data_IF_603943339054
#
_entry.id   IF_603943339054
#
_cell.length_a   1.000
_cell.length_b   1.000
_cell.length_c   1.000
_cell.angle_alpha   90.00
_cell.angle_beta   90.00
_cell.angle_gamma   90.00
#
_symmetry.space_group_name_H-M   'P 1'
#
loop_
_entity.id
_entity.type
_entity.pdbx_description
1 polymer ?
#
# COMPACT_ATOMS: atom_id res chain seq x y z
N UNK A 1 22.67 17.76 11.68
CA UNK A 1 22.29 19.30 11.33
C UNK A 1 20.71 19.62 10.93
N UNK A 2 20.14 20.29 12.12
CA UNK A 2 18.64 20.42 11.91
C UNK A 2 18.23 21.37 11.08
N UNK A 3 17.75 20.54 9.80
CA UNK A 3 17.22 21.64 9.12
C UNK A 3 16.08 22.41 9.75
N UNK A 4 15.76 23.73 9.48
CA UNK A 4 14.63 24.43 9.70
C UNK A 4 13.55 23.94 10.12
N UNK A 5 12.37 23.32 10.35
CA UNK A 5 11.17 22.95 10.52
C UNK A 5 10.13 23.92 9.71
N UNK A 6 10.24 23.55 8.93
CA UNK A 6 8.95 24.82 8.33
C UNK A 6 7.47 24.42 8.66
N UNK A 7 7.39 25.24 9.82
CA UNK A 7 6.35 25.15 10.10
C UNK A 7 5.07 24.96 9.83
N UNK A 8 4.93 23.52 9.14
CA UNK A 8 3.41 23.07 8.48
C UNK A 8 2.49 23.67 9.45
N UNK A 9 2.21 24.28 10.83
CA UNK A 9 1.24 24.51 11.05
C UNK A 9 0.73 26.07 10.80
N UNK A 10 1.41 26.43 10.08
CA UNK A 10 0.95 27.83 9.40
C UNK A 10 0.52 27.52 8.13
N UNK A 11 -0.12 26.14 7.85
CA UNK A 11 -1.15 26.47 6.27
C UNK A 11 -2.65 26.31 7.12
N UNK A 12 -3.26 27.11 6.80
CA UNK A 12 -4.69 27.05 7.27
C UNK A 12 -5.79 26.65 6.78
N UNK A 13 -6.30 25.11 7.04
CA UNK A 13 -7.12 24.17 6.89
C UNK A 13 -8.67 24.28 6.65
N UNK A 14 -8.73 25.40 8.10
CA UNK A 14 -10.09 25.54 8.53
C UNK A 14 -10.92 25.45 7.33
N UNK A 15 -10.84 26.08 6.25
CA UNK A 15 -11.16 26.19 5.48
C UNK A 15 -11.34 24.76 3.57
N UNK A 16 -10.53 23.96 4.42
CA UNK A 16 -10.53 22.92 2.86
C UNK A 16 -11.59 22.68 2.45
N UNK A 17 -11.65 23.07 1.34
CA UNK A 17 -12.73 22.48 0.65
C UNK A 17 -12.46 20.52 0.30
N UNK A 18 -13.09 20.07 1.24
CA UNK A 18 -13.21 18.47 0.85
C UNK A 18 -14.45 18.08 -0.04
N UNK A 19 -15.48 18.95 -0.61
CA UNK A 19 -16.35 18.35 -1.33
C UNK A 19 -15.73 17.86 -2.61
N UNK A 20 -14.82 18.50 -3.40
CA UNK A 20 -13.87 18.41 -4.62
C UNK A 20 -12.73 17.84 -4.00
N UNK A 21 -12.30 17.05 -4.60
CA UNK A 21 -11.63 15.99 -4.35
C UNK A 21 -10.51 15.42 -5.65
N UNK A 22 -9.02 16.20 -5.84
CA UNK A 22 -8.49 15.54 -6.54
C UNK A 22 -7.84 14.13 -6.50
N UNK A 23 -7.72 13.41 -7.58
CA UNK A 23 -7.30 11.92 -7.18
C UNK A 23 -6.17 11.41 -8.31
N UNK A 24 -5.09 11.07 -8.09
CA UNK A 24 -4.13 10.69 -9.16
C UNK A 24 -3.42 9.29 -9.05
N UNK A 25 -3.56 8.48 -9.81
CA UNK A 25 -3.33 7.65 -9.67
C UNK A 25 -4.50 6.44 -9.11
N UNK A 26 -5.41 6.00 -10.06
CA UNK A 26 -6.65 5.22 -10.53
C UNK A 26 -6.60 3.73 -10.41
N UNK A 27 -5.47 3.23 -10.50
CA UNK A 27 -5.20 1.74 -10.60
C UNK A 27 -5.94 0.75 -10.01
N UNK A 28 -5.52 -0.31 -9.42
CA UNK A 28 -5.83 -1.15 -8.65
C UNK A 28 -6.65 -1.16 -7.19
N UNK A 29 -5.81 -0.20 -6.59
CA UNK A 29 -5.66 0.16 -5.16
C UNK A 29 -6.78 2.04 -5.37
N UNK A 30 -6.56 2.55 -6.43
CA UNK A 30 -6.85 3.89 -6.29
C UNK A 30 -8.30 4.18 -7.03
N UNK A 31 -8.41 3.03 -7.67
CA UNK A 31 -9.83 3.35 -8.65
C UNK A 31 -11.01 2.96 -7.61
N UNK A 32 -10.83 1.69 -6.54
CA UNK A 32 -11.87 1.62 -5.74
C UNK A 32 -12.07 2.69 -4.57
N UNK A 33 -10.94 2.75 -4.01
CA UNK A 33 -10.64 4.50 -3.23
C UNK A 33 -11.47 5.24 -3.64
N UNK A 34 -11.56 5.83 -5.13
CA UNK A 34 -11.59 6.63 -5.84
C UNK A 34 -13.35 6.68 -6.35
N UNK A 35 -13.51 5.86 -6.59
CA UNK A 35 -15.19 5.09 -6.53
C UNK A 35 -16.04 5.39 -5.50
N UNK A 36 -15.33 5.05 -4.10
CA UNK A 36 -16.18 5.44 -2.44
C UNK A 36 -16.14 6.98 -2.56
N UNK A 37 -15.30 7.77 -2.85
CA UNK A 37 -15.45 8.94 -2.68
C UNK A 37 -16.59 9.66 -3.78
N UNK A 38 -16.86 9.06 -4.80
CA UNK A 38 -17.65 9.33 -5.51
C UNK A 38 -19.36 9.37 -4.88
N UNK A 39 -19.42 7.84 -4.73
CA UNK A 39 -20.54 7.48 -4.01
C UNK A 39 -20.77 7.90 -2.51
N UNK A 40 -19.84 8.60 -1.44
CA UNK A 40 -20.17 9.71 -0.46
C UNK A 40 -20.89 10.61 -1.10
N UNK A 41 -20.82 10.76 -2.21
CA UNK A 41 -21.32 12.34 -2.70
C UNK A 41 -19.68 13.13 -2.69
N UNK A 42 -18.53 12.81 -3.16
CA UNK A 42 -17.54 14.21 -3.41
C UNK A 42 -17.51 13.52 -5.10
N UNK A 43 -17.01 15.16 -5.69
CA UNK A 43 -16.51 15.12 -6.79
C UNK A 43 -14.96 14.76 -7.04
N UNK A 44 -15.37 14.09 -7.98
CA UNK A 44 -13.77 13.33 -7.91
C UNK A 44 -12.79 14.12 -9.26
N UNK A 45 -12.08 14.60 -9.44
CA UNK A 45 -11.22 15.07 -10.55
C UNK A 45 -9.97 14.15 -10.77
N UNK A 46 -9.90 13.60 -11.33
CA UNK A 46 -8.87 11.87 -12.03
C UNK A 46 -7.78 12.04 -12.64
N UNK A 47 -6.76 11.95 -12.36
CA UNK A 47 -5.68 11.73 -13.59
C UNK A 47 -4.99 10.37 -13.75
N UNK A 48 -4.90 9.13 -14.62
CA UNK A 48 -3.95 8.35 -14.64
C UNK A 48 -3.31 7.94 -16.27
N UNK A 49 -2.06 7.94 -16.20
CA UNK A 49 -1.50 7.97 -17.17
C UNK A 49 -1.76 6.89 -17.92
N UNK A 50 -2.35 5.83 -17.69
CA UNK A 50 -3.22 4.26 -17.95
C UNK A 50 -4.33 5.18 -18.87
N UNK A 51 -4.81 5.55 -19.80
CA UNK A 51 -5.93 5.64 -20.77
C UNK A 51 -7.03 4.50 -20.27
N UNK A 52 -6.69 3.38 -19.49
CA UNK A 52 -8.17 2.47 -19.29
C UNK A 52 -8.31 2.95 -18.13
N UNK A 53 -7.44 2.76 -17.18
CA UNK A 53 -7.62 3.41 -15.97
C UNK A 53 -8.35 4.83 -15.83
N UNK A 54 -8.14 5.26 -16.68
CA UNK A 54 -8.73 7.00 -16.42
C UNK A 54 -10.24 6.69 -17.10
N UNK A 55 -9.97 5.81 -17.93
CA UNK A 55 -11.45 5.47 -18.65
C UNK A 55 -12.89 4.96 -17.38
N UNK A 56 -11.97 3.74 -16.84
CA UNK A 56 -12.59 3.27 -15.89
C UNK A 56 -13.10 3.96 -14.60
N UNK A 57 -12.87 5.18 -14.19
CA UNK A 57 -12.67 5.67 -13.27
C UNK A 57 -14.21 7.01 -13.57
N UNK A 58 -13.65 7.64 -14.73
CA UNK A 58 -14.39 8.20 -15.63
C UNK A 58 -16.09 7.65 -15.76
N UNK A 59 -16.27 6.40 -16.28
CA UNK A 59 -17.47 5.94 -16.18
C UNK A 59 -18.28 5.81 -14.92
N UNK A 60 -17.70 5.62 -13.44
CA UNK A 60 -17.83 6.09 -12.46
C UNK A 60 -18.40 7.43 -12.07
N UNK A 61 -18.25 8.66 -12.97
CA UNK A 61 -18.33 9.72 -12.88
C UNK A 61 -17.91 10.57 -12.33
N UNK A 62 -16.08 10.51 -12.26
CA UNK A 62 -15.06 11.44 -12.07
C UNK A 62 -14.86 12.04 -13.24
N UNK A 63 -14.73 13.26 -13.09
CA UNK A 63 -14.31 14.16 -14.15
C UNK A 63 -12.51 14.08 -14.34
N UNK A 64 -12.21 13.92 -15.76
CA UNK A 64 -10.65 13.78 -16.01
C UNK A 64 -9.87 14.95 -16.05
N UNK A 65 -8.70 14.95 -15.45
CA UNK A 65 -7.47 16.18 -16.29
C UNK A 65 -6.39 15.54 -16.74
N UNK A 66 -5.77 15.88 -17.59
CA UNK A 66 -4.74 15.45 -18.13
C UNK A 66 -3.44 15.74 -17.39
N UNK A 67 -3.80 16.11 -16.51
CA UNK A 67 -1.71 15.97 -15.83
C UNK A 67 -2.50 15.96 -14.49
N UNK A 68 -1.34 16.23 -13.44
CA UNK A 68 -1.63 16.24 -12.01
C UNK A 68 -1.39 17.54 -11.73
N UNK A 69 -1.32 18.70 -12.45
CA UNK A 69 -1.30 19.62 -12.12
C UNK A 69 -2.60 20.29 -12.55
N UNK A 70 -3.23 20.08 -13.25
CA UNK A 70 -5.17 20.13 -13.65
C UNK A 70 -5.88 19.91 -12.85
N UNK A 71 -5.50 18.70 -12.15
CA UNK A 71 -6.32 17.67 -11.00
C UNK A 71 -5.85 19.23 -9.43
N UNK A 72 -4.58 19.48 -9.42
CA UNK A 72 -4.44 20.32 -8.12
C UNK A 72 -4.72 22.00 -8.57
N UNK A 73 -5.35 22.17 -9.74
CA UNK A 73 -5.60 23.31 -10.17
C UNK A 73 -7.52 23.75 -9.97
N UNK A 74 -7.80 22.17 -9.77
CA UNK A 74 -9.08 22.09 -10.11
C UNK A 74 -9.72 21.79 -8.61
N UNK A 75 -8.95 21.29 -7.44
CA UNK A 75 -8.93 20.70 -6.26
C UNK A 75 -8.06 21.35 -5.45
N UNK A 76 -8.51 21.40 -4.16
CA UNK A 76 -7.45 22.42 -2.86
C UNK A 76 -6.66 21.10 -2.08
N UNK A 77 -7.61 19.69 -2.18
CA UNK A 77 -7.19 18.70 -1.49
C UNK A 77 -6.73 17.75 -2.91
N UNK A 78 -5.96 16.98 -2.61
CA UNK A 78 -5.15 15.85 -3.96
C UNK A 78 -4.81 14.80 -3.30
N UNK A 79 -5.30 13.50 -3.37
CA UNK A 79 -5.06 12.58 -3.05
C UNK A 79 -4.19 11.56 -4.22
N UNK A 80 -2.89 10.49 -3.72
CA UNK A 80 -2.18 10.35 -4.85
C UNK A 80 -2.19 8.86 -4.21
N UNK A 81 -2.84 7.69 -4.91
CA UNK A 81 -2.17 6.32 -5.04
C UNK A 81 -1.41 5.80 -6.17
N UNK A 82 -0.06 5.52 -5.83
CA UNK A 82 0.65 5.42 -6.67
C UNK A 82 1.60 4.23 -5.98
N UNK A 83 2.32 2.90 -7.15
CA UNK A 83 2.79 2.05 -7.19
C UNK A 83 4.41 2.02 -6.39
N UNK A 84 5.25 3.24 -7.03
CA UNK A 84 6.96 3.78 -6.28
C UNK A 84 6.88 5.17 -5.87
N UNK A 85 7.78 5.09 -5.37
CA UNK A 85 8.38 6.47 -4.63
C UNK A 85 8.74 7.19 -5.46
N UNK A 86 9.40 7.08 -6.38
CA UNK A 86 9.86 7.86 -7.23
C UNK A 86 8.57 8.63 -8.54
N UNK A 87 7.47 7.74 -8.70
CA UNK A 87 5.82 8.28 -9.37
C UNK A 87 5.38 8.93 -8.47
N UNK A 88 5.51 8.87 -7.21
CA UNK A 88 5.10 9.90 -6.08
C UNK A 88 5.80 10.87 -5.92
N UNK A 89 6.93 11.13 -6.29
CA UNK A 89 8.16 12.47 -6.23
C UNK A 89 7.79 13.32 -7.53
N UNK A 90 7.29 12.30 -8.79
CA UNK A 90 6.96 12.79 -9.96
C UNK A 90 5.94 13.95 -10.05
N UNK A 91 4.96 13.41 -8.95
CA UNK A 91 3.49 13.58 -9.12
C UNK A 91 3.45 14.99 -8.39
N UNK A 92 3.96 14.25 -7.08
CA UNK A 92 4.10 15.72 -6.12
C UNK A 92 5.11 17.06 -6.82
N UNK A 93 6.33 16.47 -7.16
CA UNK A 93 7.05 18.01 -7.95
C UNK A 93 7.57 18.08 -9.01
N UNK A 94 6.86 17.39 -9.87
CA UNK A 94 7.48 17.34 -11.49
C UNK A 94 6.76 18.55 -12.03
N UNK A 95 7.35 18.91 -13.09
CA UNK A 95 6.58 19.85 -13.85
C UNK A 95 5.47 20.35 -14.03
N UNK A 96 4.70 19.05 -14.81
CA UNK A 96 3.15 18.82 -14.58
C UNK A 96 2.54 18.15 -13.22
N UNK A 97 3.22 18.59 -12.22
CA UNK A 97 3.23 17.97 -10.82
C UNK A 97 1.88 18.53 -10.07
N UNK A 98 1.91 18.11 -8.99
CA UNK A 98 0.49 19.21 -7.90
C UNK A 98 1.17 20.62 -7.88
N UNK A 99 2.77 20.64 -7.32
CA UNK A 99 3.27 21.67 -6.99
C UNK A 99 2.86 22.80 -8.63
N UNK A 100 2.39 22.37 -9.72
CA UNK A 100 2.16 23.25 -10.85
C UNK A 100 0.84 23.81 -10.48
N UNK A 101 0.04 23.45 -10.19
CA UNK A 101 -1.38 23.80 -9.91
C UNK A 101 -1.72 24.80 -9.19
N UNK A 102 -2.79 25.21 -9.22
CA UNK A 102 -3.05 27.10 -8.69
C UNK A 102 -4.02 26.83 -7.61
N UNK A 103 -4.49 25.68 -6.94
CA UNK A 103 -5.89 25.71 -5.97
C UNK A 103 -5.06 24.69 -4.92
N UNK A 104 -3.97 23.83 -5.64
CA UNK A 104 -3.31 22.97 -4.35
C UNK A 104 -3.16 23.66 -2.89
N UNK A 105 -3.53 23.00 -1.84
CA UNK A 105 -3.36 23.58 -0.23
C UNK A 105 -2.84 21.87 0.03
N UNK A 106 -3.34 20.60 0.03
CA UNK A 106 -3.19 19.77 0.94
C UNK A 106 -2.56 18.35 -0.23
N UNK A 107 -1.40 17.71 -0.21
CA UNK A 107 -1.79 16.46 -0.66
C UNK A 107 -1.60 15.31 0.07
N UNK A 108 -2.35 14.52 -0.19
CA UNK A 108 -2.02 12.74 0.90
C UNK A 108 -1.56 11.95 0.05
N UNK A 109 -0.43 11.41 0.17
CA UNK A 109 0.09 10.07 0.21
C UNK A 109 -0.81 8.84 0.53
N UNK A 110 -1.38 8.20 -0.06
CA UNK A 110 -2.16 7.31 -0.13
C UNK A 110 -1.30 5.72 -0.18
N UNK A 111 -0.14 6.01 -1.06
CA UNK A 111 1.20 4.82 -1.37
C UNK A 111 2.16 4.79 -0.17
N UNK A 112 2.53 3.55 -0.74
CA UNK A 112 3.85 3.06 -0.12
C UNK A 112 5.33 3.49 -0.44
N UNK A 113 5.14 4.87 0.19
CA UNK A 113 6.79 5.69 -0.14
C UNK A 113 8.04 5.92 0.53
N UNK A 114 7.46 5.25 1.72
CA UNK A 114 8.80 5.16 2.71
C UNK A 114 9.26 6.76 3.20
N UNK A 115 9.46 6.57 4.52
CA UNK A 115 9.90 7.81 5.63
C UNK A 115 10.69 8.48 4.71
N UNK A 116 11.58 8.26 4.48
CA UNK A 116 12.64 9.13 3.63
C UNK A 116 12.09 9.82 2.83
N UNK A 117 11.65 9.38 1.86
CA UNK A 117 10.93 10.41 0.45
C UNK A 117 9.87 10.78 0.45
N UNK A 118 9.39 10.31 1.90
CA UNK A 118 8.02 10.92 2.45
C UNK A 118 8.20 12.52 3.03
N UNK A 119 9.47 12.45 3.74
CA UNK A 119 9.91 13.77 4.02
C UNK A 119 11.07 14.90 3.56
N UNK A 120 11.34 14.13 2.65
CA UNK A 120 11.84 14.64 1.19
C UNK A 120 10.42 15.82 0.47
N UNK A 121 9.47 14.93 0.11
CA UNK A 121 8.33 15.69 -0.57
C UNK A 121 8.12 16.35 0.45
N UNK A 122 7.35 16.34 1.63
CA UNK A 122 6.91 16.91 2.71
C UNK A 122 7.31 18.34 2.99
N UNK A 123 8.84 17.91 2.73
CA UNK A 123 9.64 19.68 3.27
C UNK A 123 9.67 20.64 1.73
N UNK A 124 9.52 19.71 0.78
CA UNK A 124 9.62 20.76 -0.93
C UNK A 124 8.34 20.97 -0.73
N UNK A 125 6.97 20.49 -0.79
CA UNK A 125 5.83 20.99 -0.72
C UNK A 125 5.65 22.08 0.23
N UNK A 126 5.98 21.80 1.87
CA UNK A 126 5.96 23.01 2.67
C UNK A 126 6.57 24.59 2.21
N UNK A 127 7.10 24.30 1.73
CA UNK A 127 8.56 25.29 1.17
C UNK A 127 7.41 26.15 -0.10
N UNK A 128 6.36 25.82 -0.49
CA UNK A 128 5.42 26.10 -1.61
C UNK A 128 4.04 26.03 -1.01
N UNK A 129 4.17 26.17 0.30
CA UNK A 129 2.28 26.74 0.92
C UNK A 129 1.54 25.52 1.04
N UNK A 130 2.26 24.18 0.79
CA UNK A 130 1.40 23.13 0.78
C UNK A 130 1.74 22.16 1.72
N UNK A 131 0.42 21.93 2.04
CA UNK A 131 0.71 20.67 3.31
C UNK A 131 0.62 19.16 2.90
N UNK A 132 1.34 18.42 3.51
CA UNK A 132 1.28 17.06 3.38
C UNK A 132 0.95 16.20 4.36
N UNK A 133 0.05 15.35 4.01
CA UNK A 133 -0.12 13.79 4.87
C UNK A 133 0.13 12.69 4.32
N UNK A 134 1.05 12.14 5.08
CA UNK A 134 0.95 10.84 4.70
C UNK A 134 0.05 9.56 4.69
N UNK A 135 -0.55 8.65 4.41
CA UNK A 135 -1.80 8.33 4.58
C UNK A 135 -1.64 7.14 4.52
N UNK A 136 -0.83 6.12 4.22
CA UNK A 136 -0.77 4.55 3.62
C UNK A 136 -1.59 3.55 4.32
N UNK A 137 -2.02 2.85 3.17
CA UNK A 137 -3.57 1.88 3.50
C UNK A 137 -2.78 0.89 3.88
N UNK A 138 -3.83 -0.25 3.97
CA UNK A 138 -3.73 -1.75 4.33
C UNK A 138 -5.26 -2.55 4.31
N UNK A 139 -5.37 -3.86 3.55
CA UNK A 139 -6.55 -4.20 3.34
C UNK A 139 -6.45 -5.01 2.16
N UNK A 140 -5.58 -4.41 0.88
CA UNK A 140 -5.78 -4.97 0.05
C UNK A 140 -6.73 -4.22 -0.96
N UNK A 141 -7.21 -4.71 -2.07
CA UNK A 141 -7.82 -4.42 -3.05
C UNK A 141 -9.38 -5.07 -2.88
N UNK A 142 -9.63 -5.56 -2.19
CA UNK A 142 -10.80 -6.37 -1.69
C UNK A 142 -11.58 -5.37 -0.12
N UNK A 143 -10.50 -4.88 0.82
CA UNK A 143 -10.51 -3.97 1.48
C UNK A 143 -11.19 -2.55 0.95
N UNK A 144 -10.55 -2.14 -0.02
CA UNK A 144 -10.44 -1.03 -0.60
C UNK A 144 -11.95 -0.83 -1.47
N UNK A 145 -12.48 -1.97 -1.74
CA UNK A 145 -14.23 -1.96 -2.26
C UNK A 145 -15.07 -1.96 -1.28
N UNK A 146 -14.78 -2.44 0.23
CA UNK A 146 -15.74 -2.84 1.06
C UNK A 146 -15.45 -1.37 2.54
N UNK A 147 -14.32 -0.47 1.63
CA UNK A 147 -14.08 0.50 2.80
C UNK A 147 -13.93 -0.16 4.24
N UNK A 148 -12.82 -1.17 4.52
CA UNK A 148 -12.60 -1.86 5.01
C UNK A 148 -11.19 -1.61 5.69
N UNK A 149 -10.22 -0.58 5.05
CA UNK A 149 -8.77 -0.52 5.08
C UNK A 149 -8.28 -0.11 6.55
N UNK A 150 -7.33 -0.46 7.05
CA UNK A 150 -6.63 0.28 7.86
C UNK A 150 -5.93 1.31 7.31
N UNK A 151 -6.56 2.95 7.80
CA UNK A 151 -5.96 3.86 6.73
C UNK A 151 -4.88 4.62 7.74
N UNK A 152 -3.58 4.67 7.86
CA UNK A 152 -2.35 5.24 8.61
C UNK A 152 -2.36 6.44 8.44
N UNK A 153 -2.49 7.85 9.64
CA UNK A 153 -2.57 8.79 9.16
C UNK A 153 -1.90 9.47 10.39
N UNK A 154 -0.53 10.05 9.17
CA UNK A 154 0.00 11.22 10.16
C UNK A 154 0.30 12.64 9.39
N UNK A 155 -0.11 13.74 9.87
CA UNK A 155 0.00 14.99 9.74
C UNK A 155 -0.38 15.73 11.30
N UNK A 156 -0.11 17.26 11.06
CA UNK A 156 -0.54 18.01 11.83
C UNK A 156 -2.15 17.74 12.61
N UNK A 157 -2.02 18.02 14.02
CA UNK A 157 -3.29 17.84 14.72
C UNK A 157 -4.51 18.50 13.84
N UNK A 158 -4.98 19.64 13.36
CA UNK A 158 -5.95 20.19 12.86
C UNK A 158 -5.61 19.63 11.36
N UNK A 159 -4.85 19.46 10.45
CA UNK A 159 -5.22 18.52 9.43
C UNK A 159 -5.72 17.20 9.36
N UNK A 160 -5.39 16.64 10.70
CA UNK A 160 -5.88 15.06 10.82
C UNK A 160 -7.37 15.37 10.74
N UNK A 161 -7.94 16.20 11.95
CA UNK A 161 -9.00 16.43 11.45
C UNK A 161 -9.81 16.54 10.81
N UNK A 162 -9.15 17.75 9.42
CA UNK A 162 -10.22 17.63 8.22
C UNK A 162 -10.26 16.88 7.50
N UNK A 163 -8.91 15.80 7.09
CA UNK A 163 -8.76 14.66 6.74
C UNK A 163 -9.72 13.83 7.18
N UNK A 164 -10.20 13.17 8.46
CA UNK A 164 -10.71 12.20 9.08
C UNK A 164 -12.00 11.85 8.36
N UNK A 165 -13.16 12.91 8.50
CA UNK A 165 -13.89 12.31 7.18
C UNK A 165 -14.10 11.65 6.26
N UNK A 166 -12.99 12.59 5.27
CA UNK A 166 -12.66 12.11 4.14
C UNK A 166 -11.71 10.83 3.72
N UNK A 167 -10.66 9.97 4.73
CA UNK A 167 -10.36 9.56 4.74
C UNK A 167 -10.74 7.71 5.65
N UNK A 168 -11.88 8.69 6.60
CA UNK A 168 -12.83 7.57 6.78
C UNK A 168 -13.89 6.58 5.69
N UNK A 169 -14.04 7.51 4.51
CA UNK A 169 -14.75 6.86 3.55
C UNK A 169 -14.10 5.42 3.07
N UNK A 170 -12.68 5.10 3.12
CA UNK A 170 -11.97 3.89 2.73
C UNK A 170 -12.11 3.20 3.95
N UNK A 171 -12.08 2.97 5.26
CA UNK A 171 -11.86 2.53 5.78
C UNK A 171 -11.83 3.22 7.46
N UNK A 172 -11.02 2.00 8.48
CA UNK A 172 -10.73 2.82 10.10
C UNK A 172 -9.35 3.56 10.28
N UNK A 173 -9.24 5.01 10.28
CA UNK A 173 -8.52 5.69 10.67
C UNK A 173 -7.58 5.82 11.43
N UNK A 174 -6.76 5.29 11.55
CA UNK A 174 -5.26 5.34 12.89
C UNK A 174 -4.08 6.44 12.44
N UNK A 175 -4.79 7.60 13.46
CA UNK A 175 -4.04 8.80 14.37
C UNK A 175 -2.48 7.93 14.51
N UNK A 176 -1.41 8.20 13.52
CA UNK A 176 -0.36 7.63 14.36
C UNK A 176 0.54 8.73 14.51
N UNK A 177 0.74 10.37 14.13
CA UNK A 177 1.61 10.71 15.07
C UNK A 177 1.76 12.34 14.06
N UNK A 178 2.37 13.32 13.86
CA UNK A 178 2.36 14.88 13.60
C UNK A 178 3.29 14.50 12.40
N UNK A 179 4.51 13.79 12.81
CA UNK A 179 5.51 14.14 11.61
C UNK A 179 5.47 13.72 10.84
N UNK A 180 6.06 13.56 9.43
CA UNK A 180 5.65 13.31 8.15
C UNK A 180 6.70 11.70 8.05
N UNK A 181 6.39 10.73 7.56
CA UNK A 181 7.09 9.97 7.32
C UNK A 181 6.97 8.77 8.19
N UNK A 182 6.09 9.04 9.35
CA UNK A 182 5.45 8.17 10.82
C UNK A 182 4.62 7.12 10.47
N UNK A 183 4.01 7.55 9.66
CA UNK A 183 2.71 6.19 9.10
C UNK A 183 3.23 5.59 7.82
N UNK A 184 4.31 6.40 6.99
CA UNK A 184 4.85 5.45 6.17
C UNK A 184 5.95 4.41 6.49
N UNK A 185 6.54 4.74 7.84
CA UNK A 185 7.03 3.45 8.93
C UNK A 185 6.11 2.57 9.68
N UNK A 186 5.58 3.10 10.09
CA UNK A 186 4.03 1.85 10.45
C UNK A 186 3.90 1.06 9.44
N UNK A 187 3.29 1.43 8.04
CA UNK A 187 2.98 0.65 6.88
C UNK A 187 4.17 -0.35 6.67
N UNK A 188 5.22 0.06 6.84
CA UNK A 188 6.63 -0.78 6.22
C UNK A 188 6.86 -1.75 7.65
N UNK A 189 6.13 -1.49 8.77
CA UNK A 189 6.27 -2.22 10.29
C UNK A 189 5.70 -3.72 9.58
N UNK A 190 4.38 -3.13 8.94
CA UNK A 190 2.75 -3.86 9.10
C UNK A 190 3.00 -4.79 7.93
N UNK A 191 3.90 -4.25 6.87
CA UNK A 191 4.16 -5.46 5.45
C UNK A 191 5.34 -6.20 5.47
N UNK A 192 6.37 -5.73 6.61
CA UNK A 192 7.61 -6.34 6.87
C UNK A 192 6.92 -8.16 7.36
N UNK A 193 6.55 -7.76 8.72
CA UNK A 193 5.71 -8.48 9.62
C UNK A 193 4.65 -9.95 9.10
N UNK A 194 4.07 -8.93 7.85
CA UNK A 194 3.29 -9.90 6.37
C UNK A 194 3.90 -10.75 5.80
N UNK A 195 4.89 -10.01 5.06
CA UNK A 195 6.09 -10.87 4.37
C UNK A 195 6.79 -11.73 5.08
N UNK A 196 7.41 -11.33 6.31
CA UNK A 196 7.97 -12.82 7.28
C UNK A 196 7.00 -13.98 7.28
N UNK A 197 5.72 -13.27 7.60
CA UNK A 197 4.57 -14.78 7.85
C UNK A 197 4.38 -15.46 6.62
N UNK A 198 4.51 -14.86 5.40
CA UNK A 198 4.16 -15.92 4.25
C UNK A 198 5.44 -16.44 4.09
N UNK A 199 6.83 -15.62 4.10
CA UNK A 199 8.10 -16.90 4.74
C UNK A 199 8.09 -17.74 5.24
N UNK A 200 7.87 -17.37 6.56
CA UNK A 200 7.89 -18.31 7.42
C UNK A 200 7.31 -19.45 7.31
N UNK A 201 5.66 -19.27 7.35
CA UNK A 201 4.92 -20.01 7.01
C UNK A 201 4.73 -21.07 6.06
N UNK A 202 5.78 -20.63 4.77
CA UNK A 202 5.82 -21.62 3.74
C UNK A 202 6.77 -22.32 3.76
N UNK A 203 7.82 -22.04 4.04
CA UNK A 203 8.69 -23.29 4.92
C UNK A 203 8.70 -24.20 5.65
N UNK A 204 7.85 -23.81 6.88
CA UNK A 204 7.08 -24.70 7.78
C UNK A 204 6.41 -25.62 7.26
N UNK A 205 4.86 -25.53 6.38
CA UNK A 205 4.61 -26.38 5.42
C UNK A 205 5.07 -26.95 4.10
N UNK A 206 5.87 -26.46 3.85
CA UNK A 206 6.66 -27.32 2.58
C UNK A 206 7.54 -28.22 3.49
N UNK A 207 8.33 -28.15 4.63
CA UNK A 207 8.94 -28.78 5.46
C UNK A 207 7.65 -30.16 5.79
N UNK A 208 6.27 -29.70 6.56
CA UNK A 208 5.46 -30.45 7.22
C UNK A 208 5.14 -31.55 5.78
N UNK A 209 4.54 -31.15 4.70
CA UNK A 209 4.09 -31.45 3.44
C UNK A 209 5.39 -33.29 2.92
N UNK A 210 6.65 -32.51 3.00
CA UNK A 210 7.96 -33.31 2.52
C UNK A 210 7.82 -34.24 3.73
N UNK A 211 7.61 -34.30 5.31
CA UNK A 211 7.34 -35.37 5.97
C UNK A 211 6.03 -36.34 5.99
N UNK A 212 4.99 -36.07 4.48
CA UNK A 212 3.97 -36.81 4.69
C UNK A 212 2.90 -36.33 5.43
N UNK A 213 2.86 -34.92 6.00
CA UNK A 213 1.81 -34.41 6.35
C UNK A 213 0.70 -33.57 5.27
N UNK A 214 -0.53 -33.72 5.59
CA UNK A 214 -1.37 -32.84 4.54
C UNK A 214 -1.54 -31.33 5.09
N UNK A 215 -1.47 -30.70 3.85
CA UNK A 215 -1.42 -29.09 3.96
C UNK A 215 -2.57 -28.31 4.79
N UNK A 216 -3.53 -29.29 4.39
CA UNK A 216 -4.84 -28.45 4.69
C UNK A 216 -5.36 -28.27 6.27
N UNK A 217 -4.92 -30.23 6.51
CA UNK A 217 -4.64 -30.26 8.06
C UNK A 217 -4.00 -29.35 8.57
N UNK A 218 -2.77 -29.18 8.30
CA UNK A 218 -1.46 -28.46 8.82
C UNK A 218 -1.95 -26.66 9.27
N UNK A 219 -2.67 -26.37 8.28
CA UNK A 219 -2.97 -24.95 8.13
C UNK A 219 -4.19 -24.58 9.06
N UNK A 220 -5.34 -25.75 9.49
CA UNK A 220 -6.24 -26.17 10.69
C UNK A 220 -5.21 -26.17 11.90
N UNK A 221 -4.53 -27.09 11.78
CA UNK A 221 -3.74 -27.01 13.41
C UNK A 221 -3.04 -25.32 13.79
N UNK A 222 -2.43 -25.48 12.69
CA UNK A 222 -1.75 -24.16 12.63
C UNK A 222 -2.66 -23.01 13.24
N UNK A 223 -3.46 -22.85 13.03
CA UNK A 223 -4.67 -21.35 12.91
C UNK A 223 -5.52 -21.74 14.31
N UNK A 224 -5.37 -23.45 14.84
CA UNK A 224 -5.73 -23.76 16.33
C UNK A 224 -4.62 -23.37 17.15
N UNK A 225 -3.81 -22.84 16.71
CA UNK A 225 -2.44 -23.04 17.42
C UNK A 225 -2.02 -21.89 17.76
N UNK A 226 -0.57 -21.85 18.03
CA UNK A 226 0.29 -20.77 18.52
C UNK A 226 0.68 -20.11 17.29
N UNK A 227 0.78 -20.92 16.41
CA UNK A 227 1.71 -20.49 14.92
C UNK A 227 0.63 -19.67 14.34
N UNK A 228 -0.43 -19.39 14.42
CA UNK A 228 -1.39 -18.48 13.49
C UNK A 228 -0.53 -16.91 13.70
N UNK A 229 -1.13 -16.93 12.43
CA UNK A 229 -1.09 -15.61 11.51
C UNK A 229 -1.33 -15.48 10.48
N UNK A 230 -0.79 -14.02 9.52
CA UNK A 230 -2.07 -13.54 8.32
C UNK A 230 -1.78 -14.35 7.52
N UNK A 231 -0.84 -15.23 7.18
CA UNK A 231 -0.21 -16.03 6.27
C UNK A 231 -1.35 -17.03 6.13
N UNK A 232 -1.44 -18.17 7.47
CA UNK A 232 -1.89 -19.11 7.55
C UNK A 232 -3.84 -18.99 7.46
N UNK A 233 -3.92 -17.96 8.04
CA UNK A 233 -5.68 -17.91 8.60
C UNK A 233 -6.19 -17.01 7.10
N UNK A 234 -5.22 -16.42 6.40
CA UNK A 234 -5.91 -16.07 5.00
C UNK A 234 -5.14 -16.28 3.69
N UNK A 235 -4.09 -16.20 3.74
CA UNK A 235 -3.23 -16.19 2.52
C UNK A 235 -3.45 -17.82 1.50
N UNK A 236 -2.87 -18.57 2.68
CA UNK A 236 -3.04 -20.26 2.25
C UNK A 236 -4.40 -20.68 1.89
N UNK A 237 -5.58 -20.89 3.14
CA UNK A 237 -6.64 -20.95 2.48
C UNK A 237 -7.62 -20.54 1.21
N UNK A 238 -6.75 -19.16 0.87
CA UNK A 238 -7.93 -18.21 0.25
C UNK A 238 -6.83 -18.27 -1.52
N UNK A 239 -5.50 -18.73 -1.56
CA UNK A 239 -5.20 -18.54 -2.76
C UNK A 239 -3.49 -19.64 -2.72
N UNK A 240 -2.76 -20.59 -2.01
CA UNK A 240 -2.33 -20.64 -1.79
C UNK A 240 -2.25 -22.45 -2.06
N UNK A 241 -3.61 -22.82 -0.85
CA UNK A 241 -3.80 -24.06 -0.99
C UNK A 241 -4.75 -24.53 -1.99
N UNK A 242 -4.89 -23.73 -3.11
CA UNK A 242 -5.94 -23.92 -3.96
C UNK A 242 -5.06 -23.34 -5.47
N UNK A 243 -4.09 -23.51 -5.17
CA UNK A 243 -3.30 -22.81 -6.45
C UNK A 243 -3.26 -21.74 -6.84
N UNK A 244 -4.18 -20.81 -6.78
CA UNK A 244 -4.42 -19.35 -7.71
C UNK A 244 -3.57 -18.48 -7.46
N UNK A 245 -2.85 -18.12 -6.34
CA UNK A 245 -2.18 -17.06 -6.10
C UNK A 245 -2.49 -15.92 -6.91
N UNK A 246 -3.64 -15.39 -6.49
CA UNK A 246 -4.75 -14.42 -6.81
C UNK A 246 -5.24 -13.63 -5.68
N UNK A 247 -4.27 -13.27 -4.92
CA UNK A 247 -4.84 -12.63 -3.43
C UNK A 247 -4.79 -11.21 -4.47
N UNK A 248 -3.67 -10.92 -4.72
CA UNK A 248 -4.22 -9.07 -5.37
C UNK A 248 -2.84 -8.23 -4.95
N UNK A 249 -1.79 -8.90 -4.44
CA UNK A 249 -0.83 -8.04 -4.50
C UNK A 249 0.49 -8.37 -5.00
N UNK A 250 1.34 -7.71 -5.55
CA UNK A 250 2.53 -8.21 -6.18
C UNK A 250 3.55 -8.17 -6.01
N UNK A 251 4.21 -9.44 -6.00
CA UNK A 251 5.54 -9.87 -5.68
C UNK A 251 6.63 -8.75 -5.48
N UNK A 252 7.01 -8.17 -6.55
CA UNK A 252 7.55 -6.96 -6.58
C UNK A 252 7.57 -5.60 -5.95
N UNK A 253 6.18 -5.61 -5.74
CA UNK A 253 5.45 -4.17 -4.49
C UNK A 253 6.04 -5.09 -2.96
N UNK A 254 5.62 -6.43 -2.63
CA UNK A 254 6.09 -6.73 -1.30
C UNK A 254 7.54 -6.43 -0.94
N UNK A 255 8.50 -6.96 -2.16
CA UNK A 255 9.74 -7.05 -1.95
C UNK A 255 10.14 -5.56 -1.87
N UNK A 256 9.81 -4.35 -2.74
CA UNK A 256 9.95 -2.91 -2.69
C UNK A 256 9.91 -2.59 -1.27
N UNK A 257 8.48 -2.99 -0.73
CA UNK A 257 8.13 -2.65 1.27
C UNK A 257 9.46 -3.63 1.88
N UNK A 258 9.60 -4.50 1.38
CA UNK A 258 10.57 -4.63 2.41
C UNK A 258 11.98 -4.36 2.77
N UNK A 259 12.39 -3.66 1.30
CA UNK A 259 13.76 -3.47 1.27
C UNK A 259 13.79 -1.42 1.90
N UNK A 260 12.58 -1.06 1.47
CA UNK A 260 12.38 0.44 2.25
C UNK A 260 12.28 -0.11 3.55
N UNK A 261 11.65 -0.64 4.34
CA UNK A 261 12.09 -1.25 5.67
C UNK A 261 13.15 -1.28 6.17
N UNK A 262 14.05 -2.14 5.57
CA UNK A 262 15.77 -2.57 5.99
C UNK A 262 16.48 -0.90 5.72
N UNK A 263 16.08 -0.43 4.75
CA UNK A 263 16.58 0.75 4.40
C UNK A 263 16.58 1.86 5.58
N UNK A 264 15.41 1.79 6.02
CA UNK A 264 14.71 3.02 7.15
C UNK A 264 15.56 2.03 8.50
N UNK A 265 15.66 1.09 8.75
CA UNK A 265 15.93 0.45 9.44
C UNK A 265 18.11 0.77 9.65
N UNK A 266 18.23 0.81 8.31
CA UNK A 266 20.23 1.39 8.24
C UNK A 266 19.77 2.56 8.47
N UNK A 267 19.37 3.71 7.82
CA UNK A 267 19.37 4.71 8.64
C UNK A 267 19.42 5.39 9.77
N UNK A 268 18.61 4.24 10.63
CA UNK A 268 18.39 4.76 12.34
C UNK A 268 19.14 3.84 13.02
N UNK A 269 20.95 2.88 12.62
CA UNK A 269 21.25 2.34 12.80
C UNK A 269 20.81 1.15 13.54
N UNK A 270 19.75 0.21 13.37
CA UNK A 270 18.76 -0.35 14.07
C UNK A 270 19.14 -2.02 12.98
N UNK A 271 19.87 -3.41 13.70
CA UNK A 271 20.25 -4.61 12.81
C UNK A 271 18.35 -4.87 12.63
N UNK A 272 18.79 -5.38 12.10
CA UNK A 272 16.95 -6.31 11.63
C UNK A 272 17.78 -7.93 10.81
N UNK A 273 17.88 -8.81 12.06
CA UNK A 273 18.47 -9.79 11.38
C UNK A 273 17.92 -10.72 10.85
N UNK A 274 16.27 -10.82 11.23
CA UNK A 274 15.36 -11.92 10.56
C UNK A 274 14.89 -10.73 9.74
N UNK A 275 14.65 -9.74 9.31
CA UNK A 275 14.36 -8.49 8.28
C UNK A 275 15.45 -9.15 7.16
N UNK A 276 16.62 -9.23 7.33
CA UNK A 276 17.16 -9.25 6.27
C UNK A 276 17.39 -10.83 6.06
N UNK A 277 17.23 -11.76 6.38
CA UNK A 277 16.87 -13.05 5.86
C UNK A 277 15.56 -13.05 4.93
N UNK A 278 14.55 -12.36 5.54
CA UNK A 278 13.43 -12.39 4.70
C UNK A 278 13.38 -11.83 3.45
N UNK A 279 14.35 -10.36 3.45
CA UNK A 279 14.65 -10.29 2.33
C UNK A 279 15.41 -10.69 1.35
N UNK A 280 16.04 -11.66 1.95
CA UNK A 280 16.76 -12.62 0.71
C UNK A 280 16.15 -13.28 0.40
N UNK A 281 14.83 -14.15 0.55
CA UNK A 281 13.86 -15.06 -0.18
C UNK A 281 13.23 -14.00 -0.97
N UNK A 282 12.79 -12.81 -0.46
CA UNK A 282 12.36 -12.13 -1.35
C UNK A 282 12.96 -11.34 -2.61
N UNK A 283 13.78 -11.29 -2.56
CA UNK A 283 15.16 -11.39 -3.33
C UNK A 283 15.34 -12.42 -4.69
N UNK A 284 15.16 -13.92 -4.15
CA UNK A 284 15.77 -15.01 -4.68
C UNK A 284 13.98 -14.89 -5.61
N UNK A 285 12.20 -15.02 -5.06
CA UNK A 285 11.79 -15.06 -5.43
C UNK A 285 11.53 -14.12 -6.61
N UNK A 286 12.05 -12.66 -6.67
CA UNK A 286 11.93 -11.64 -7.51
C UNK A 286 12.35 -11.77 -8.76
N UNK A 287 13.32 -12.91 -8.13
CA UNK A 287 14.63 -13.02 -9.29
C UNK A 287 14.13 -14.20 -10.46
N UNK A 288 13.46 -15.26 -10.00
CA UNK A 288 12.68 -16.36 -10.17
C UNK A 288 12.03 -16.29 -11.48
N UNK A 289 10.42 -15.29 -10.84
CA UNK A 289 9.12 -15.33 -10.63
C UNK A 289 8.62 -13.66 -11.68
N UNK A 290 9.41 -13.18 -11.65
CA UNK A 290 9.42 -11.64 -11.88
C UNK A 290 8.47 -10.80 -11.24
N UNK A 291 8.33 -9.33 -10.89
CA UNK A 291 7.60 -8.88 -10.11
C UNK A 291 6.18 -8.71 -10.12
N UNK A 292 5.42 -9.18 -11.29
CA UNK A 292 4.39 -9.26 -11.55
C UNK A 292 3.74 -10.39 -10.99
N UNK A 293 4.15 -11.40 -10.56
CA UNK A 293 3.87 -12.61 -9.74
C UNK A 293 2.86 -11.99 -8.80
N UNK A 294 1.70 -12.82 -8.17
CA UNK A 294 1.00 -12.90 -6.90
C UNK A 294 2.00 -12.78 -5.81
N UNK A 295 2.44 -12.12 -4.66
CA UNK A 295 3.43 -12.34 -3.64
C UNK A 295 3.03 -13.44 -2.81
N UNK A 296 1.67 -14.42 -2.88
CA UNK A 296 1.80 -15.28 -2.42
C UNK A 296 2.11 -17.25 -3.30
N UNK A 297 2.53 -16.50 -4.08
CA UNK A 297 3.74 -17.28 -5.24
C UNK A 297 4.65 -17.61 -4.59
N UNK A 298 5.76 -16.62 -3.93
CA UNK A 298 6.68 -16.99 -2.77
C UNK A 298 6.92 -18.74 -2.55
N UNK A 299 5.43 -19.14 -2.62
CA UNK A 299 6.42 -20.84 -1.69
C UNK A 299 6.76 -21.94 -3.02
N UNK A 300 6.11 -21.33 -4.15
CA UNK A 300 6.80 -22.00 -5.39
C UNK A 300 8.16 -21.55 -5.65
N UNK A 301 8.79 -20.69 -4.80
CA UNK A 301 10.47 -20.71 -5.28
C UNK A 301 10.75 -21.56 -4.14
N UNK A 302 10.39 -22.09 -3.12
CA UNK A 302 10.58 -22.83 -1.88
C UNK A 302 10.23 -24.22 -2.18
N UNK A 303 9.22 -25.01 -2.49
CA UNK A 303 9.11 -26.05 -2.96
C UNK A 303 10.01 -26.93 -4.10
N UNK A 304 11.00 -26.46 -4.57
CA UNK A 304 11.48 -27.42 -5.63
C UNK A 304 12.99 -27.64 -4.20
N UNK A 305 13.25 -26.95 -3.55
CA UNK A 305 14.29 -27.14 -2.37
C UNK A 305 13.82 -28.68 -1.90
N UNK A 306 12.65 -28.85 -1.63
CA UNK A 306 11.92 -29.63 -0.68
C UNK A 306 11.18 -31.07 -1.85
N UNK A 307 11.64 -30.80 -3.16
CA UNK A 307 10.70 -31.95 -4.25
C UNK A 307 9.09 -32.40 -3.61
N UNK A 308 8.65 -30.87 -4.04
CA UNK A 308 7.00 -31.08 -2.61
C UNK A 308 6.16 -30.60 -4.06
N UNK A 309 5.14 -30.48 -3.60
CA UNK A 309 3.65 -29.16 -4.08
C UNK A 309 2.91 -29.39 -2.99
N UNK A 310 2.73 -27.67 -2.65
CA UNK A 310 1.70 -27.89 -1.17
C UNK A 310 0.34 -27.46 -2.12
N UNK A 311 -0.75 -28.27 -1.28
CA UNK A 311 -1.81 -27.54 -2.09
C UNK A 311 -2.68 -28.49 -3.23
N UNK A 312 -3.76 -28.33 -3.66
CA UNK A 312 -4.31 -29.37 -4.94
C UNK A 312 -4.30 -28.33 -6.17
N UNK A 313 -3.81 -28.97 -7.45
CA UNK A 313 -4.18 -28.41 -8.24
C UNK A 313 -5.62 -28.61 -8.70
N UNK A 314 -6.34 -26.92 -9.29
CA UNK A 314 -7.96 -27.07 -9.33
C UNK A 314 -8.21 -28.06 -10.61
N UNK A 315 -9.08 -29.54 -10.35
CA UNK A 315 -9.05 -29.92 -11.53
C UNK A 315 -9.31 -31.59 -11.12
N UNK A 316 -9.68 -32.32 -9.98
CA UNK A 316 -10.78 -33.10 -9.79
C UNK A 316 -11.97 -33.54 -8.95
N UNK A 317 -12.46 -32.40 -8.37
CA UNK A 317 -13.74 -32.93 -8.56
C UNK A 317 -14.49 -33.95 -8.92
N UNK A 318 -14.41 -35.21 -8.09
CA UNK A 318 -14.63 -36.38 -9.23
C UNK A 318 -14.08 -37.97 -8.15
N UNK A 319 -15.55 -38.52 -7.73
CA UNK A 319 -15.87 -39.63 -7.09
C UNK A 319 -15.16 -39.68 -5.34
N UNK A 320 -15.94 -39.43 -4.41
CA UNK A 320 -16.62 -40.25 -3.82
C UNK A 320 -18.04 -39.64 -2.41
#
# INVERSE_FOLDING_TARGET
>A
MDTPGIDASAIDVSALDTRRIGFIGVGNMGLPMASRLIAAGHEVIAHDRDPAAARAIAERGARLAATAAEVASAAELVLASLPRPEAVRAVALGADGVLAGTRRRVFVDLSTTGPRTTREIAAALAGQGVAMADSPVSGGVAGARAGTLAVMLAAPAALRTALAPVLGVFGRVFEIGEAPGLAQTMKLVNNLLSATAIAATSEAVVLGVKAGLDPFVMIDVINAGSGRNTASADKFPRSILNRRFDHGFALGLMAKDVDLCLAEAEAQHFPMWIGAAVKQMWTHALGQGGPDQDFTALIKHIEPWAGVTVGRQGGRDGDA
#
